data_IF_392288924505
#
_entry.id   IF_392288924505
#
_cell.length_a   1.000
_cell.length_b   1.000
_cell.length_c   1.000
_cell.angle_alpha   90.00
_cell.angle_beta   90.00
_cell.angle_gamma   90.00
#
_symmetry.space_group_name_H-M   'P 1'
#
loop_
_entity.id
_entity.type
_entity.pdbx_description
1 polymer ?
#
# COMPACT_ATOMS: atom_id res chain seq x y z
N UNK A 1 2.44 -11.33 13.28
CA UNK A 1 2.17 -11.95 11.57
C UNK A 1 2.36 -9.79 11.24
N UNK A 2 3.66 -9.61 11.03
CA UNK A 2 3.69 -8.11 10.41
C UNK A 2 2.78 -7.98 8.49
N UNK A 3 1.97 -7.36 8.66
CA UNK A 3 1.18 -7.15 7.10
C UNK A 3 2.23 -5.84 6.70
N UNK A 4 2.54 -6.30 5.59
CA UNK A 4 3.68 -5.23 5.03
C UNK A 4 2.62 -3.95 3.92
N UNK A 5 3.20 -3.69 4.13
CA UNK A 5 2.51 -1.92 3.17
C UNK A 5 2.62 -2.47 1.79
N UNK A 6 1.06 -2.84 1.43
CA UNK A 6 0.83 -2.86 -0.20
C UNK A 6 1.06 -1.72 -0.96
N UNK A 7 2.23 -1.63 -1.76
CA UNK A 7 1.64 -0.67 -2.89
C UNK A 7 0.62 -0.04 -3.21
N UNK A 8 0.31 0.95 -3.46
CA UNK A 8 -1.40 1.04 -4.37
C UNK A 8 -1.23 0.23 -5.76
N UNK A 9 -2.35 -0.63 -5.76
CA UNK A 9 -2.53 -1.17 -7.35
C UNK A 9 -3.11 -0.73 -8.03
N UNK A 10 -3.15 -0.05 -9.09
CA UNK A 10 -4.00 0.77 -9.82
C UNK A 10 -5.30 -0.25 -10.01
N UNK A 11 -6.37 0.15 -9.91
CA UNK A 11 -7.84 -0.89 -10.16
C UNK A 11 -7.74 -0.82 -11.42
N UNK A 12 -8.10 -1.70 -12.21
CA UNK A 12 -8.54 -1.72 -13.53
C UNK A 12 -10.04 -1.73 -12.91
N UNK A 13 -10.70 -0.59 -14.49
CA UNK A 13 -12.06 -0.70 -14.36
C UNK A 13 -12.75 -0.71 -15.55
N UNK A 14 -13.38 -1.35 -15.76
CA UNK A 14 -13.98 -2.12 -17.40
C UNK A 14 -15.54 -0.91 -17.70
N UNK A 15 -15.53 0.00 -18.50
CA UNK A 15 -16.41 0.79 -18.49
C UNK A 15 -17.30 -0.16 -19.75
N UNK A 16 -18.27 -1.24 -19.20
CA UNK A 16 -18.46 -1.91 -20.33
C UNK A 16 -20.07 -1.89 -20.56
N UNK A 17 -20.62 -0.79 -19.61
CA UNK A 17 -22.22 -0.74 -19.19
C UNK A 17 -21.96 0.51 -20.73
N UNK A 18 -21.07 1.80 -20.62
CA UNK A 18 -21.05 3.18 -21.11
C UNK A 18 -20.82 2.76 -22.39
N UNK A 19 -19.90 1.86 -23.14
CA UNK A 19 -19.36 1.55 -24.45
C UNK A 19 -20.73 0.57 -25.04
N UNK A 20 -21.75 -0.03 -24.29
CA UNK A 20 -22.55 -1.14 -24.73
C UNK A 20 -23.41 0.03 -25.13
N UNK A 21 -23.64 0.95 -24.10
CA UNK A 21 -24.91 1.74 -24.46
C UNK A 21 -24.51 2.87 -25.36
N UNK A 22 -23.50 3.32 -25.36
CA UNK A 22 -22.58 4.67 -26.29
C UNK A 22 -23.06 3.60 -28.46
N UNK A 23 -22.42 2.59 -28.47
CA UNK A 23 -22.10 1.75 -29.35
C UNK A 23 -23.18 1.03 -29.92
N UNK A 24 -23.85 0.54 -29.30
CA UNK A 24 -24.98 -0.88 -29.82
C UNK A 24 -26.33 -0.33 -28.54
N UNK A 25 -27.02 0.68 -28.60
CA UNK A 25 -28.37 1.09 -27.61
C UNK A 25 -29.17 -0.20 -28.03
N UNK A 26 -29.32 -0.44 -26.36
CA UNK A 26 -30.19 -2.08 -26.28
C UNK A 26 -29.45 -3.34 -26.23
N UNK A 27 -28.61 -2.90 -26.56
CA UNK A 27 -27.31 -4.74 -26.27
C UNK A 27 -27.79 -5.21 -24.79
N UNK A 28 -27.88 -6.24 -24.53
CA UNK A 28 -28.16 -6.92 -23.18
C UNK A 28 -26.87 -7.47 -23.06
N UNK A 29 -26.74 -7.82 -21.39
CA UNK A 29 -25.25 -8.55 -21.34
C UNK A 29 -25.47 -9.77 -21.62
N UNK A 30 -27.18 -10.66 -21.56
CA UNK A 30 -27.06 -12.43 -22.82
C UNK A 30 -26.91 -12.18 -23.74
N UNK A 31 -26.96 -10.88 -24.85
CA UNK A 31 -26.96 -10.39 -26.32
C UNK A 31 -24.86 -10.59 -26.37
N UNK A 32 -24.17 -10.03 -25.62
CA UNK A 32 -23.01 -10.04 -25.12
C UNK A 32 -22.24 -11.17 -25.14
N UNK A 33 -22.88 -11.82 -24.05
CA UNK A 33 -22.24 -13.09 -23.54
C UNK A 33 -22.44 -14.49 -24.83
N UNK A 34 -23.42 -14.12 -25.69
CA UNK A 34 -24.11 -15.27 -26.79
C UNK A 34 -22.56 -14.84 -27.47
N UNK A 35 -22.26 -13.87 -28.10
CA UNK A 35 -21.01 -13.51 -28.98
C UNK A 35 -20.04 -13.82 -28.70
N UNK A 36 -19.79 -13.41 -27.16
CA UNK A 36 -18.23 -13.57 -26.81
C UNK A 36 -17.61 -14.86 -26.19
N UNK A 37 -18.76 -15.75 -26.00
CA UNK A 37 -18.97 -17.24 -25.92
C UNK A 37 -18.58 -17.48 -24.17
N UNK A 38 -19.35 -16.09 -23.13
CA UNK A 38 -18.71 -16.17 -21.82
C UNK A 38 -20.12 -16.68 -21.33
N UNK A 39 -20.29 -16.58 -20.06
CA UNK A 39 -21.48 -16.79 -19.26
C UNK A 39 -21.76 -15.79 -18.49
N UNK A 40 -23.05 -15.44 -19.14
CA UNK A 40 -23.58 -13.98 -18.81
C UNK A 40 -23.83 -13.65 -17.46
N UNK A 41 -23.30 -14.56 -16.46
CA UNK A 41 -23.43 -14.61 -14.74
C UNK A 41 -21.54 -13.43 -14.65
N UNK A 42 -21.05 -14.05 -15.27
CA UNK A 42 -19.24 -13.28 -15.44
C UNK A 42 -19.11 -12.36 -15.94
N UNK A 43 -19.58 -11.76 -16.90
CA UNK A 43 -19.93 -10.42 -17.75
C UNK A 43 -20.73 -9.60 -16.85
N UNK A 44 -21.96 -9.97 -16.34
CA UNK A 44 -22.30 -9.30 -14.85
C UNK A 44 -21.45 -8.78 -13.66
N UNK A 45 -20.71 -9.57 -13.07
CA UNK A 45 -19.94 -8.97 -12.23
C UNK A 45 -18.79 -7.83 -12.75
N UNK A 46 -18.73 -8.28 -13.61
CA UNK A 46 -17.85 -7.17 -14.79
C UNK A 46 -18.52 -5.70 -14.50
N UNK A 47 -19.70 -6.14 -14.88
CA UNK A 47 -20.78 -4.59 -15.21
C UNK A 47 -21.12 -4.01 -13.96
N UNK A 48 -21.36 -4.42 -12.61
CA UNK A 48 -21.59 -4.40 -11.12
C UNK A 48 -20.35 -3.79 -10.73
N UNK A 49 -19.26 -2.61 -11.12
CA UNK A 49 -18.31 -2.05 -10.25
C UNK A 49 -17.12 -2.77 -9.71
N UNK A 50 -17.33 -4.07 -8.86
CA UNK A 50 -16.63 -4.58 -8.04
C UNK A 50 -16.40 -6.25 -8.55
N UNK A 51 -14.83 -5.72 -9.67
CA UNK A 51 -14.79 -7.40 -9.85
C UNK A 51 -14.18 -7.50 -8.14
N UNK A 52 -14.84 -8.78 -7.52
CA UNK A 52 -13.89 -9.48 -6.75
C UNK A 52 -12.47 -9.73 -6.98
N UNK A 53 -11.53 -9.84 -6.00
CA UNK A 53 -10.20 -8.96 -5.99
C UNK A 53 -9.31 -9.88 -6.69
N UNK A 54 -9.48 -11.45 -7.12
CA UNK A 54 -8.88 -12.34 -8.71
C UNK A 54 -9.81 -12.83 -9.78
N UNK A 55 -11.19 -12.09 -9.97
CA UNK A 55 -11.50 -12.01 -11.26
C UNK A 55 -10.94 -11.20 -12.29
N UNK A 56 -10.19 -11.75 -12.97
CA UNK A 56 -9.61 -10.67 -14.68
C UNK A 56 -10.53 -11.37 -15.39
N UNK A 57 -11.16 -10.64 -16.40
CA UNK A 57 -10.81 -11.08 -17.54
C UNK A 57 -9.93 -11.75 -18.47
N UNK A 58 -10.04 -12.80 -19.53
CA UNK A 58 -9.22 -13.73 -20.03
C UNK A 58 -9.15 -12.46 -21.48
N UNK A 59 -7.31 -12.42 -21.72
CA UNK A 59 -7.43 -11.36 -22.87
C UNK A 59 -7.75 -11.60 -24.09
N UNK A 60 -8.10 -12.89 -24.42
CA UNK A 60 -8.89 -13.27 -25.66
C UNK A 60 -10.84 -13.52 -25.70
N UNK A 61 -11.08 -13.00 -24.31
CA UNK A 61 -12.57 -12.16 -23.91
C UNK A 61 -12.79 -10.79 -23.95
N UNK A 62 -11.60 -9.94 -24.23
CA UNK A 62 -11.30 -8.66 -24.07
C UNK A 62 -11.37 -8.15 -25.49
N UNK A 63 -10.61 -9.06 -26.34
CA UNK A 63 -10.32 -8.63 -27.48
C UNK A 63 -11.80 -9.48 -28.69
N UNK A 64 -12.47 -10.17 -27.92
CA UNK A 64 -13.54 -10.67 -28.48
C UNK A 64 -14.68 -9.67 -27.94
N UNK A 65 -14.84 -9.23 -27.63
CA UNK A 65 -15.17 -7.57 -26.71
C UNK A 65 -15.24 -6.76 -27.56
N UNK A 66 -14.28 -6.12 -27.55
CA UNK A 66 -13.41 -4.42 -28.69
C UNK A 66 -13.92 -5.58 -29.92
N UNK A 67 -13.36 -6.26 -30.55
CA UNK A 67 -14.19 -6.82 -31.93
C UNK A 67 -15.54 -6.58 -32.11
N UNK A 68 -16.24 -7.35 -31.36
CA UNK A 68 -17.78 -7.09 -31.43
C UNK A 68 -18.12 -5.50 -31.38
N UNK A 69 -17.85 -4.87 -30.40
CA UNK A 69 -18.30 -3.67 -30.12
C UNK A 69 -17.66 -2.34 -30.79
N UNK A 70 -16.42 -3.00 -31.90
CA UNK A 70 -16.17 -1.46 -32.51
C UNK A 70 -15.32 -0.64 -31.69
N UNK A 71 -14.59 -1.09 -30.87
CA UNK A 71 -13.94 -0.13 -29.95
C UNK A 71 -12.08 -0.51 -29.52
N UNK A 72 -11.60 0.24 -29.16
CA UNK A 72 -10.76 -0.04 -28.17
C UNK A 72 -10.00 -0.46 -27.43
N UNK A 73 -9.36 -1.31 -27.08
CA UNK A 73 -8.75 -1.55 -25.54
C UNK A 73 -9.22 -0.26 -24.62
N UNK A 74 -8.25 0.49 -25.11
CA UNK A 74 -7.92 1.83 -24.24
C UNK A 74 -9.60 2.27 -23.77
N UNK A 75 -10.38 1.92 -24.64
CA UNK A 75 -11.94 2.79 -24.16
C UNK A 75 -12.68 1.93 -23.37
N UNK A 76 -12.21 0.55 -23.52
CA UNK A 76 -13.05 -0.67 -22.58
C UNK A 76 -12.24 -0.09 -21.28
N UNK A 77 -11.47 -0.10 -21.30
CA UNK A 77 -10.20 -0.09 -20.30
C UNK A 77 -10.17 1.14 -19.30
N UNK A 78 -10.37 1.48 -17.84
CA UNK A 78 -10.20 2.79 -17.28
C UNK A 78 -9.18 2.11 -16.36
N UNK A 79 -7.95 3.23 -16.21
CA UNK A 79 -7.46 3.04 -15.02
C UNK A 79 -7.87 4.36 -13.92
N UNK A 80 -8.66 3.45 -12.73
CA UNK A 80 -9.10 3.82 -11.77
C UNK A 80 -7.81 4.63 -11.09
N UNK A 81 -7.25 5.56 -11.17
CA UNK A 81 -6.29 6.26 -10.24
C UNK A 81 -6.96 6.17 -8.84
N UNK A 82 -6.57 5.37 -8.00
CA UNK A 82 -6.93 6.04 -6.42
C UNK A 82 -6.89 6.97 -5.83
N UNK A 83 -8.14 8.10 -6.25
CA UNK A 83 -7.75 9.40 -5.61
C UNK A 83 -6.73 9.05 -4.08
N UNK A 84 -6.00 9.39 -4.07
CA UNK A 84 -5.15 8.99 -2.93
C UNK A 84 -5.84 10.52 -2.18
N UNK A 85 -6.52 10.51 -0.92
CA UNK A 85 -7.09 11.83 -0.40
C UNK A 85 -6.18 12.72 0.18
N UNK A 86 -4.83 12.12 0.13
CA UNK A 86 -3.44 13.10 -0.29
C UNK A 86 -3.19 13.67 -1.17
N UNK A 87 -3.83 15.20 -1.79
CA UNK A 87 -3.22 15.34 -2.70
C UNK A 87 -1.23 15.49 -2.22
N UNK A 88 -0.19 15.34 -2.35
CA UNK A 88 1.12 15.76 -2.01
C UNK A 88 0.76 17.76 -2.17
N UNK A 89 1.22 17.90 -0.97
CA UNK A 89 1.61 19.39 -1.24
C UNK A 89 2.22 19.77 -2.77
N UNK A 90 1.38 20.92 -3.33
CA UNK A 90 2.54 21.15 -4.68
C UNK A 90 4.47 21.33 -3.87
N UNK A 91 5.11 20.79 -5.24
CA UNK A 91 6.61 20.60 -5.09
C UNK A 91 7.58 21.98 -4.41
N UNK A 92 6.43 23.14 -4.34
CA UNK A 92 7.18 24.72 -3.96
C UNK A 92 6.60 24.73 -2.39
N UNK A 93 6.33 23.84 -1.78
CA UNK A 93 6.06 24.51 -0.17
C UNK A 93 6.96 23.58 0.78
N UNK A 94 7.60 22.53 -0.35
CA UNK A 94 8.31 21.68 1.09
C UNK A 94 10.09 21.91 0.78
N UNK A 95 10.40 22.06 2.24
CA UNK A 95 11.50 22.69 2.53
C UNK A 95 12.83 21.48 1.94
N UNK A 96 13.76 22.23 1.07
CA UNK A 96 14.27 21.43 -0.07
C UNK A 96 15.15 20.11 1.01
N UNK A 97 15.71 20.65 2.30
CA UNK A 97 16.45 20.20 3.48
C UNK A 97 15.98 18.67 4.04
N UNK A 98 14.51 18.56 3.70
CA UNK A 98 14.08 17.53 4.34
C UNK A 98 13.32 16.29 2.74
N UNK A 99 13.51 17.08 1.85
CA UNK A 99 13.11 15.84 0.99
C UNK A 99 14.53 14.53 1.05
N UNK A 100 13.91 13.83 0.46
CA UNK A 100 14.58 12.47 0.46
C UNK A 100 14.38 12.57 -1.03
N UNK A 101 15.27 12.27 -2.02
CA UNK A 101 15.77 12.05 -3.40
C UNK A 101 16.31 10.76 -3.18
N UNK A 102 15.38 10.03 -4.51
CA UNK A 102 15.92 8.44 -5.30
C UNK A 102 16.17 8.90 -6.68
N UNK A 103 17.32 7.73 -6.76
CA UNK A 103 17.67 7.51 -8.76
C UNK A 103 16.40 6.79 -8.90
N UNK A 104 16.10 6.75 -9.64
CA UNK A 104 14.84 5.90 -11.01
C UNK A 104 15.99 5.85 -12.24
N UNK A 105 16.26 4.76 -12.04
CA UNK A 105 16.89 3.58 -13.51
C UNK A 105 15.63 3.51 -14.70
N UNK A 106 15.96 4.12 -15.70
CA UNK A 106 14.68 3.84 -16.84
C UNK A 106 15.63 2.63 -17.72
N UNK A 107 16.48 1.96 -17.47
CA UNK A 107 16.88 0.74 -18.32
C UNK A 107 16.32 0.03 -19.18
N UNK A 108 15.18 -0.75 -18.39
CA UNK A 108 14.11 -1.72 -18.75
C UNK A 108 13.69 -1.19 -20.13
N UNK A 109 12.88 0.37 -19.82
CA UNK A 109 11.96 0.78 -20.77
C UNK A 109 13.60 1.11 -22.19
N UNK A 110 14.31 1.56 -21.92
CA UNK A 110 15.54 2.06 -22.74
C UNK A 110 15.90 0.42 -23.70
N UNK A 111 15.65 -0.33 -23.06
CA UNK A 111 15.96 -2.14 -23.71
C UNK A 111 14.77 -2.59 -24.67
N UNK A 112 13.57 -2.07 -24.10
CA UNK A 112 12.67 -2.85 -23.99
C UNK A 112 12.15 -1.71 -25.96
N UNK A 113 12.18 -0.08 -25.30
CA UNK A 113 12.49 0.41 -27.62
C UNK A 113 13.08 0.04 -28.19
N UNK A 114 14.17 -0.66 -27.92
CA UNK A 114 15.26 -1.35 -29.00
C UNK A 114 14.98 -2.90 -29.21
N UNK A 115 13.73 -3.32 -29.06
CA UNK A 115 13.52 -4.59 -28.73
C UNK A 115 14.84 -5.57 -28.26
N UNK A 116 15.46 -5.04 -27.34
CA UNK A 116 16.60 -5.99 -26.53
C UNK A 116 16.22 -6.33 -25.39
N UNK A 117 16.48 -7.44 -25.11
CA UNK A 117 16.30 -8.37 -23.85
C UNK A 117 17.36 -7.52 -23.04
N UNK A 118 17.22 -7.86 -21.73
CA UNK A 118 18.12 -7.10 -20.23
C UNK A 118 19.44 -8.54 -20.72
N UNK A 119 19.40 -9.65 -20.84
CA UNK A 119 20.58 -10.78 -21.16
C UNK A 119 21.16 -10.65 -22.17
N UNK A 120 20.95 -10.12 -23.61
CA UNK A 120 21.82 -9.94 -24.55
C UNK A 120 22.30 -8.48 -24.34
N UNK A 121 21.78 -7.52 -23.58
CA UNK A 121 22.13 -6.10 -23.37
C UNK A 121 23.76 -6.73 -22.35
N UNK A 122 23.09 -7.98 -21.46
CA UNK A 122 24.16 -8.30 -20.30
C UNK A 122 24.93 -8.76 -20.87
N UNK A 123 24.94 -9.53 -22.18
CA UNK A 123 26.31 -10.63 -23.04
C UNK A 123 27.08 -9.06 -23.74
N UNK A 124 26.41 -7.99 -24.50
CA UNK A 124 27.09 -7.21 -25.23
C UNK A 124 28.27 -6.35 -24.58
N UNK A 125 27.56 -5.51 -23.56
CA UNK A 125 28.32 -4.77 -22.14
C UNK A 125 29.33 -5.76 -21.61
N UNK A 126 29.37 -7.23 -21.44
CA UNK A 126 30.07 -8.11 -20.83
C UNK A 126 29.72 -7.30 -18.79
N UNK A 127 28.47 -7.53 -18.94
CA UNK A 127 28.16 -7.88 -17.43
C UNK A 127 27.19 -8.43 -16.56
N UNK A 128 27.21 -9.24 -15.38
CA UNK A 128 25.89 -9.82 -14.99
C UNK A 128 24.42 -9.67 -15.54
N UNK A 129 23.78 -10.48 -15.65
CA UNK A 129 22.53 -10.36 -15.86
C UNK A 129 21.95 -10.12 -14.86
N UNK A 130 22.33 -10.54 -13.48
CA UNK A 130 21.85 -10.37 -12.26
C UNK A 130 21.83 -8.89 -11.62
N UNK A 131 23.12 -8.04 -11.99
CA UNK A 131 22.96 -6.94 -12.18
C UNK A 131 22.65 -6.25 -12.58
N UNK A 132 22.47 -6.00 -13.86
CA UNK A 132 21.52 -5.51 -14.70
C UNK A 132 19.87 -5.39 -14.46
N UNK A 133 19.23 -6.56 -14.23
CA UNK A 133 18.07 -7.05 -13.46
C UNK A 133 18.17 -6.43 -12.68
N UNK A 134 18.81 -6.17 -11.25
CA UNK A 134 18.91 -5.67 -10.12
C UNK A 134 18.94 -3.83 -10.46
N UNK A 135 19.68 -3.71 -11.37
CA UNK A 135 19.57 -2.13 -12.18
C UNK A 135 18.39 -1.39 -12.33
N UNK A 136 17.72 -2.48 -13.53
CA UNK A 136 16.47 -2.08 -13.79
C UNK A 136 15.41 -2.32 -12.97
N UNK A 137 15.25 -2.95 -11.78
CA UNK A 137 14.50 -2.83 -10.76
C UNK A 137 14.95 -2.11 -9.55
N UNK A 138 15.66 -1.17 -9.80
CA UNK A 138 16.14 -0.01 -8.56
C UNK A 138 16.02 -0.71 -7.22
N UNK A 139 17.10 -1.70 -7.79
CA UNK A 139 17.06 -2.56 -6.16
C UNK A 139 18.62 -2.55 -6.07
N UNK A 140 19.52 -1.98 -6.71
CA UNK A 140 21.03 -1.73 -6.32
C UNK A 140 20.96 0.10 -5.52
N UNK A 141 21.76 -0.14 -4.43
CA UNK A 141 22.05 0.84 -3.41
C UNK A 141 22.87 1.87 -4.45
N UNK A 142 24.05 1.23 -4.98
CA UNK A 142 25.01 1.78 -5.25
C UNK A 142 24.99 1.23 -6.99
N UNK A 143 25.69 2.32 -8.02
CA UNK A 143 26.10 2.07 -9.30
C UNK A 143 27.69 2.39 -9.19
N UNK A 144 28.20 1.43 -9.96
CA UNK A 144 30.09 1.41 -10.38
C UNK A 144 29.84 2.77 -11.50
N UNK A 145 30.60 3.38 -11.63
CA UNK A 145 30.65 4.58 -12.94
C UNK A 145 31.17 3.68 -14.20
N UNK A 146 31.74 2.38 -14.19
CA UNK A 146 32.23 1.90 -15.39
C UNK A 146 31.07 1.07 -16.19
N UNK A 147 29.74 0.47 -14.97
CA UNK A 147 28.59 0.11 -15.39
C UNK A 147 27.47 1.19 -16.18
N UNK A 148 27.71 2.47 -15.60
CA UNK A 148 26.97 3.24 -15.92
C UNK A 148 27.56 3.80 -17.66
N UNK A 149 28.48 3.94 -18.00
CA UNK A 149 29.46 4.06 -19.07
C UNK A 149 29.49 3.35 -19.78
N UNK A 150 29.68 2.15 -19.77
CA UNK A 150 28.93 0.90 -21.00
C UNK A 150 27.82 0.92 -20.83
N UNK A 151 26.63 1.15 -20.87
CA UNK A 151 25.41 1.27 -20.53
C UNK A 151 24.68 2.35 -21.49
N UNK A 152 25.42 3.49 -20.96
CA UNK A 152 25.77 5.17 -22.00
C UNK A 152 26.12 4.74 -23.05
N UNK A 153 27.61 4.14 -23.54
CA UNK A 153 27.96 3.96 -24.78
C UNK A 153 27.11 3.19 -25.55
N UNK A 154 26.81 2.03 -24.89
CA UNK A 154 25.71 0.52 -25.78
C UNK A 154 24.45 1.65 -26.30
N UNK A 155 23.79 2.36 -25.52
CA UNK A 155 22.31 2.54 -26.03
C UNK A 155 22.77 3.91 -26.67
N UNK A 156 24.09 4.74 -26.72
CA UNK A 156 24.16 5.93 -27.62
C UNK A 156 23.29 6.75 -26.63
N UNK A 157 22.90 7.14 -25.34
CA UNK A 157 22.27 7.83 -24.78
C UNK A 157 23.32 8.60 -23.81
N UNK A 158 21.92 9.84 -23.17
CA UNK A 158 22.94 10.59 -22.12
C UNK A 158 22.37 10.27 -20.15
N UNK A 159 23.06 10.46 -19.71
CA UNK A 159 22.79 9.91 -18.15
C UNK A 159 21.00 10.38 -17.57
N UNK A 160 20.83 11.61 -18.34
CA UNK A 160 19.60 12.18 -17.95
C UNK A 160 18.77 11.10 -18.29
N UNK A 161 18.88 10.60 -19.91
CA UNK A 161 17.84 9.34 -20.17
C UNK A 161 17.62 8.07 -19.28
N UNK A 162 18.99 7.56 -18.83
CA UNK A 162 18.93 6.67 -17.75
C UNK A 162 18.37 6.76 -16.50
N UNK A 163 18.71 8.09 -15.98
CA UNK A 163 18.38 7.97 -14.64
C UNK A 163 17.54 9.45 -14.65
N UNK A 164 16.47 9.20 -13.45
CA UNK A 164 15.26 10.32 -12.97
C UNK A 164 15.91 10.49 -11.68
N UNK A 165 16.07 12.07 -11.26
CA UNK A 165 15.81 11.80 -9.61
C UNK A 165 14.00 12.23 -9.31
N UNK A 166 13.73 11.11 -8.56
CA UNK A 166 12.27 11.05 -8.08
C UNK A 166 12.66 11.30 -6.48
N UNK A 167 11.37 12.43 -6.14
CA UNK A 167 11.08 12.97 -5.00
C UNK A 167 10.82 11.69 -3.88
N UNK A 168 11.36 10.89 -3.05
CA UNK A 168 10.88 10.22 -1.59
C UNK A 168 9.93 10.59 -1.42
N UNK A 169 9.05 10.47 -1.56
CA UNK A 169 7.64 10.74 -0.13
C UNK A 169 7.56 9.96 0.85
N UNK A 170 8.28 8.55 1.05
CA UNK A 170 8.38 7.55 1.94
C UNK A 170 9.35 7.84 2.76
N UNK A 171 10.37 8.94 2.72
CA UNK A 171 10.89 9.73 3.60
C UNK A 171 10.08 10.81 4.43
N UNK A 172 9.58 11.35 3.45
CA UNK A 172 8.77 12.22 4.05
C UNK A 172 7.48 11.95 5.36
N UNK A 173 7.00 10.71 5.17
CA UNK A 173 6.19 9.77 5.59
C UNK A 173 6.54 9.41 7.04
N UNK A 174 8.30 8.96 7.19
CA UNK A 174 8.89 8.34 8.28
C UNK A 174 9.60 9.81 8.86
N UNK A 175 10.30 10.86 8.55
CA UNK A 175 10.65 11.54 8.84
C UNK A 175 9.62 12.67 9.83
N UNK A 176 8.75 11.93 10.00
CA UNK A 176 7.65 12.47 10.99
C UNK A 176 7.51 11.83 11.72
N UNK A 177 8.60 12.25 13.28
CA UNK A 177 8.27 11.89 14.52
C UNK A 177 8.24 10.52 14.82
N UNK A 178 9.50 9.56 15.09
CA UNK A 178 9.15 8.47 16.01
C UNK A 178 8.43 8.89 17.15
N UNK A 179 6.56 9.25 17.10
CA UNK A 179 6.12 9.34 18.18
C UNK A 179 5.90 7.78 18.56
N UNK A 180 6.44 7.54 19.68
CA UNK A 180 6.59 6.13 20.36
C UNK A 180 5.12 6.15 21.23
N UNK A 181 4.24 5.84 20.80
CA UNK A 181 2.47 5.51 21.32
C UNK A 181 3.46 4.37 22.78
N UNK A 182 3.19 5.06 24.26
CA UNK A 182 3.06 4.44 25.31
C UNK A 182 1.37 3.98 25.98
N UNK A 183 1.61 3.20 25.47
CA UNK A 183 0.23 2.73 26.26
C UNK A 183 0.52 2.57 27.98
N UNK A 184 -0.57 2.73 28.50
CA UNK A 184 -1.04 3.15 29.91
C UNK A 184 -2.13 2.65 30.38
N UNK A 185 -2.53 2.48 31.86
CA UNK A 185 -3.73 2.32 32.40
C UNK A 185 -4.03 3.09 33.37
N UNK A 186 -5.46 3.38 32.96
CA UNK A 186 -5.91 4.65 33.64
C UNK A 186 -6.71 3.93 34.62
N UNK A 187 -6.11 2.83 35.71
CA UNK A 187 -6.16 2.86 36.96
C UNK A 187 -6.78 3.77 38.44
N UNK A 188 -5.72 4.64 38.41
CA UNK A 188 -5.37 5.42 39.53
C UNK A 188 -6.68 6.80 39.39
N UNK A 189 -7.24 7.30 38.51
CA UNK A 189 -8.17 8.26 38.22
C UNK A 189 -9.46 7.30 38.50
N UNK A 190 -9.61 6.11 38.05
CA UNK A 190 -10.87 5.64 38.28
C UNK A 190 -11.29 5.15 39.53
N UNK A 191 -10.34 4.40 40.01
CA UNK A 191 -10.77 4.51 41.44
C UNK A 191 -10.53 5.53 42.30
N UNK A 192 -9.87 6.75 42.25
CA UNK A 192 -9.76 8.01 42.68
C UNK A 192 -11.97 8.25 42.77
N UNK A 193 -11.68 8.37 40.98
CA UNK A 193 -13.44 9.08 40.89
C UNK A 193 -14.92 8.33 41.93
N UNK A 194 -14.66 6.61 42.09
CA UNK A 194 -15.17 5.66 42.54
C UNK A 194 -14.90 5.38 44.01
N UNK A 195 -14.07 5.77 44.38
CA UNK A 195 -13.75 6.10 45.89
C UNK A 195 -12.86 4.45 46.77
N UNK A 196 -12.75 3.70 45.78
CA UNK A 196 -12.20 2.17 45.88
C UNK A 196 -11.06 2.26 45.96
N UNK A 197 -10.89 1.39 46.73
CA UNK A 197 -9.42 1.11 47.46
C UNK A 197 -8.92 0.23 46.98
N UNK A 198 -7.26 0.04 46.92
CA UNK A 198 -6.48 -0.96 46.26
C UNK A 198 -6.90 -2.74 47.09
N UNK A 199 -7.52 -2.54 48.29
CA UNK A 199 -7.84 -3.35 49.38
C UNK A 199 -9.19 -4.32 48.59
N UNK A 200 -10.24 -3.54 48.62
CA UNK A 200 -11.32 -3.78 47.85
C UNK A 200 -11.70 -4.07 46.50
N UNK A 201 -10.55 -3.53 45.14
CA UNK A 201 -10.42 -4.38 44.30
C UNK A 201 -9.50 -5.57 44.42
N UNK A 202 -8.86 -5.57 45.02
CA UNK A 202 -8.21 -7.01 45.30
C UNK A 202 -9.23 -8.34 45.73
N UNK A 203 -10.12 -7.82 46.82
CA UNK A 203 -11.22 -8.78 47.10
C UNK A 203 -12.13 -8.86 46.13
N UNK A 204 -12.93 -8.33 45.37
CA UNK A 204 -13.41 -7.97 44.60
C UNK A 204 -13.51 -8.75 43.45
N UNK A 205 -11.62 -8.59 42.80
CA UNK A 205 -11.43 -9.29 41.20
C UNK A 205 -10.52 -10.32 41.78
N UNK A 206 -10.14 -10.63 42.58
CA UNK A 206 -8.82 -11.91 42.95
C UNK A 206 -7.61 -11.86 42.62
N UNK A 207 -6.92 -10.53 42.15
CA UNK A 207 -6.06 -9.67 41.76
C UNK A 207 -4.80 -9.61 42.95
N UNK A 208 -3.76 -9.94 43.23
CA UNK A 208 -3.12 -9.90 44.01
C UNK A 208 -2.45 -8.00 43.94
N UNK A 209 -2.11 -7.76 45.47
CA UNK A 209 -1.28 -6.16 45.40
C UNK A 209 -0.34 -5.85 44.37
N UNK A 210 0.47 -6.81 43.77
CA UNK A 210 1.54 -6.65 43.48
C UNK A 210 1.64 -6.34 41.72
N UNK A 211 0.24 -6.96 41.07
CA UNK A 211 -0.48 -6.76 39.85
C UNK A 211 -1.34 -5.45 39.92
N UNK A 212 -1.75 -5.25 40.64
CA UNK A 212 -2.86 -3.75 40.81
C UNK A 212 -1.63 -2.75 41.46
N UNK A 213 -1.08 -2.61 41.61
CA UNK A 213 0.18 -1.64 41.87
C UNK A 213 0.98 -1.14 40.26
N UNK A 214 1.50 -2.31 39.90
CA UNK A 214 2.20 -2.31 38.64
C UNK A 214 1.30 -1.53 37.54
N UNK A 215 0.07 -2.16 37.27
CA UNK A 215 -1.06 -1.39 36.81
C UNK A 215 -1.35 -0.40 36.90
N UNK A 216 -0.84 0.19 38.29
CA UNK A 216 -1.38 1.71 38.65
C UNK A 216 -0.23 2.51 38.46
N UNK A 217 1.34 1.77 38.67
CA UNK A 217 2.63 2.36 37.78
C UNK A 217 2.94 2.36 36.63
N UNK A 218 1.97 1.50 35.64
CA UNK A 218 1.56 1.50 34.20
C UNK A 218 2.75 0.89 33.84
N UNK A 219 3.61 -0.11 34.89
CA UNK A 219 5.02 -0.86 34.68
C UNK A 219 4.71 -2.65 33.98
N UNK A 220 2.97 -2.59 33.67
CA UNK A 220 2.70 -3.66 33.07
C UNK A 220 2.28 -3.13 31.24
N UNK A 221 3.42 -3.89 30.88
CA UNK A 221 3.85 -3.63 29.45
C UNK A 221 2.78 -4.67 28.74
N UNK A 222 1.98 -5.85 28.60
CA UNK A 222 1.05 -6.32 28.59
C UNK A 222 -0.07 -6.97 29.87
N UNK A 223 -1.19 -6.36 29.37
CA UNK A 223 -2.49 -6.86 30.19
C UNK A 223 -3.24 -8.25 29.59
N UNK A 224 -3.67 -9.19 29.82
CA UNK A 224 -4.70 -10.25 29.36
C UNK A 224 -5.97 -10.14 29.13
N UNK A 225 -5.96 -10.25 27.96
CA UNK A 225 -7.60 -10.18 27.76
C UNK A 225 -8.84 -10.27 29.03
N UNK A 226 -8.23 -11.36 29.62
CA UNK A 226 -9.16 -11.80 30.92
C UNK A 226 -9.20 -11.06 31.63
N UNK A 227 -7.90 -10.14 32.16
CA UNK A 227 -7.52 -9.64 33.77
C UNK A 227 -8.40 -7.85 33.11
N UNK A 228 -8.25 -8.22 31.89
CA UNK A 228 -9.14 -6.44 31.43
C UNK A 228 -10.66 -6.85 31.53
N UNK A 229 -11.50 -7.94 30.73
CA UNK A 229 -12.41 -7.48 31.15
C UNK A 229 -12.88 -8.21 32.46
N UNK A 230 -12.21 -8.55 33.18
CA UNK A 230 -12.59 -8.61 34.84
C UNK A 230 -12.61 -6.95 35.36
N UNK A 231 -11.68 -6.06 34.79
CA UNK A 231 -11.31 -4.55 35.01
C UNK A 231 -12.61 -3.99 34.75
N UNK A 232 -12.57 -4.19 32.91
CA UNK A 232 -13.80 -3.42 32.72
C UNK A 232 -15.47 -3.75 33.38
N UNK A 233 -15.13 -5.01 33.70
CA UNK A 233 -16.51 -5.38 34.12
C UNK A 233 -16.82 -5.08 35.51
N UNK A 234 -16.20 -5.06 36.29
CA UNK A 234 -15.94 -4.08 37.81
C UNK A 234 -16.08 -3.25 38.12
N UNK A 235 -15.14 -1.79 37.18
CA UNK A 235 -15.51 -1.04 36.99
C UNK A 235 -16.56 -0.23 35.92
N UNK A 236 -17.44 -1.30 35.21
CA UNK A 236 -18.52 -0.80 34.64
C UNK A 236 -18.18 0.27 33.19
N UNK A 237 -16.86 0.04 32.83
CA UNK A 237 -16.45 1.24 31.70
C UNK A 237 -16.05 0.49 30.76
N UNK A 238 -16.13 0.63 29.11
CA UNK A 238 -15.39 0.18 28.34
C UNK A 238 -13.66 0.32 28.47
N UNK A 239 -13.20 -0.61 27.36
CA UNK A 239 -11.61 -0.54 27.70
C UNK A 239 -11.22 0.40 27.17
N UNK A 240 -12.06 1.12 26.59
CA UNK A 240 -11.25 2.83 26.03
C UNK A 240 -11.13 3.73 27.11
N UNK A 241 -11.60 3.64 28.14
CA UNK A 241 -11.64 4.39 29.47
C UNK A 241 -10.45 3.71 30.22
N UNK A 242 -10.21 2.56 30.59
CA UNK A 242 -8.96 2.14 30.85
C UNK A 242 -7.53 2.02 30.50
N UNK A 243 -7.44 1.81 28.81
CA UNK A 243 -6.19 1.77 28.26
C UNK A 243 -6.47 3.03 27.69
N UNK A 244 -5.26 3.62 28.36
CA UNK A 244 -5.07 5.34 27.44
C UNK A 244 -3.66 5.16 26.67
N UNK A 245 -3.41 6.40 25.94
CA UNK A 245 -1.99 5.87 25.24
C UNK A 245 -1.45 7.60 25.04
N UNK A 246 -0.55 7.60 25.37
CA UNK A 246 0.47 8.93 25.16
C UNK A 246 1.71 9.28 24.19
N UNK A 247 1.70 10.12 23.37
CA UNK A 247 2.93 10.25 22.21
C UNK A 247 3.66 10.66 23.05
N UNK A 248 4.88 9.92 23.25
CA UNK A 248 6.42 10.87 23.63
C UNK A 248 6.91 10.67 22.74
N UNK A 249 7.73 11.93 22.71
CA UNK A 249 8.44 12.59 21.71
C UNK A 249 10.15 12.06 21.86
N UNK A 250 10.42 11.03 21.02
CA UNK A 250 11.94 10.63 20.98
C UNK A 250 12.33 11.85 20.48
N UNK A 251 13.39 12.81 21.80
CA UNK A 251 14.62 13.69 20.55
C UNK A 251 15.74 12.64 20.54
N UNK A 252 15.94 12.52 19.30
CA UNK A 252 17.48 11.73 18.66
C UNK A 252 18.24 12.44 18.81
#
# INVERSE_FOLDING_TARGET
>A
MTQTPSLPRKEIELQLEKIMEKKIPGLTIAGLARVTGQRSQNLHHFKTEKPGHDKRLPKETIEKICTYLNCDISELITLKNQKSTHRPPPLNELDPSIQGYRLHCHLEHIAGRRGQSLFQVSKEIEVSYDVLRKMARNLLKRYSVDLIERILGYFNIEIKDLFTLEVDTTKILTSKIKNTYEIYFGLSPLMSRRKISIQQLMDDTGFTYAFINKLMKNEVKRLNIQSLEVLCNYFNVPPTELIKYRVTKKES
#
